data_IF_652339479613
#
_entry.id   IF_652339479613
#
_cell.length_a   1.000
_cell.length_b   1.000
_cell.length_c   1.000
_cell.angle_alpha   90.00
_cell.angle_beta   90.00
_cell.angle_gamma   90.00
#
_symmetry.space_group_name_H-M   'P 1'
#
loop_
_entity.id
_entity.type
_entity.pdbx_description
1 polymer ?
#
# COMPACT_ATOMS: atom_id res chain seq x y z
N UNK A 1 -21.52 3.24 -8.39
CA UNK A 1 -20.14 3.30 -8.35
C UNK A 1 -20.65 5.00 -7.63
N UNK A 2 -21.20 5.32 -7.94
CA UNK A 2 -21.32 6.85 -7.82
C UNK A 2 -21.97 7.12 -6.90
N UNK A 3 -22.42 6.31 -5.94
CA UNK A 3 -22.84 6.31 -4.34
C UNK A 3 -21.94 6.02 -3.23
N UNK A 4 -20.74 5.52 -4.39
CA UNK A 4 -20.23 5.33 -2.44
C UNK A 4 -18.48 6.33 -2.65
N UNK A 5 -18.78 7.59 -3.60
CA UNK A 5 -17.57 8.47 -3.64
C UNK A 5 -16.52 8.73 -2.18
N UNK A 6 -17.40 8.60 -1.32
CA UNK A 6 -16.87 8.91 0.33
C UNK A 6 -16.75 8.14 0.93
N UNK A 7 -17.08 6.92 0.82
CA UNK A 7 -16.61 5.81 1.94
C UNK A 7 -15.11 5.28 1.71
N UNK A 8 -14.67 5.50 2.79
CA UNK A 8 -12.81 4.64 3.03
C UNK A 8 -13.32 2.86 3.07
N UNK A 9 -13.07 2.20 1.82
CA UNK A 9 -13.36 0.51 1.36
C UNK A 9 -11.41 0.26 0.40
N UNK A 10 -11.17 -0.50 1.36
CA UNK A 10 -10.01 -1.72 0.59
C UNK A 10 -10.56 -1.79 -0.27
N UNK A 11 -8.51 -1.36 -1.99
CA UNK A 11 -9.12 -2.13 -2.84
C UNK A 11 -9.13 -4.11 -2.90
N UNK A 12 -9.01 -4.53 -1.84
CA UNK A 12 -9.57 -5.81 -1.53
C UNK A 12 -10.93 -6.28 -1.63
N UNK A 13 -11.71 -4.97 -1.10
CA UNK A 13 -12.98 -5.18 -1.28
C UNK A 13 -13.44 -5.00 -2.33
N UNK A 14 -13.31 -5.01 -3.55
CA UNK A 14 -13.64 -4.89 -5.15
C UNK A 14 -13.77 -6.78 -4.96
N UNK A 15 -15.02 -6.59 -5.77
CA UNK A 15 -15.78 -7.75 -6.57
C UNK A 15 -15.70 -8.01 -7.35
N UNK A 16 -15.32 -8.56 -8.43
CA UNK A 16 -15.53 -9.11 -9.84
C UNK A 16 -16.91 -9.95 -9.90
N UNK A 17 -17.41 -9.95 -11.12
CA UNK A 17 -18.58 -10.45 -11.27
C UNK A 17 -17.69 -12.00 -12.65
N UNK A 18 -17.18 -13.04 -12.05
CA UNK A 18 -16.70 -13.57 -12.55
C UNK A 18 -18.13 -14.96 -13.65
N UNK A 19 -18.32 -14.90 -14.54
CA UNK A 19 -18.96 -15.50 -15.28
C UNK A 19 -18.03 -17.19 -15.73
N UNK A 20 -18.55 -18.50 -15.04
CA UNK A 20 -18.21 -19.53 -14.88
C UNK A 20 -19.10 -20.63 -15.18
N UNK A 21 -18.86 -20.99 -16.42
CA UNK A 21 -20.37 -22.09 -17.12
C UNK A 21 -21.67 -21.37 -17.03
N UNK A 22 -22.77 -22.15 -16.65
CA UNK A 22 -24.08 -21.96 -16.40
C UNK A 22 -23.96 -20.71 -15.29
N UNK A 23 -23.16 -20.54 -14.14
CA UNK A 23 -23.49 -20.05 -13.09
C UNK A 23 -22.64 -18.81 -12.86
N UNK A 24 -23.04 -17.33 -12.77
CA UNK A 24 -22.48 -16.06 -12.42
C UNK A 24 -22.35 -16.40 -11.13
N UNK A 25 -20.85 -16.04 -10.45
CA UNK A 25 -20.83 -15.68 -8.99
C UNK A 25 -20.08 -14.57 -8.73
N UNK A 26 -20.48 -13.65 -7.62
CA UNK A 26 -18.97 -12.70 -6.88
C UNK A 26 -18.48 -13.78 -6.45
N UNK A 27 -17.08 -13.34 -7.04
CA UNK A 27 -16.33 -14.26 -6.35
C UNK A 27 -14.93 -12.51 -5.81
N UNK A 28 -14.74 -12.71 -4.70
CA UNK A 28 -13.44 -11.79 -4.66
C UNK A 28 -11.95 -12.27 -5.23
N UNK A 29 -12.03 -11.00 -5.58
CA UNK A 29 -10.52 -11.45 -6.38
C UNK A 29 -9.53 -10.67 -5.48
N UNK A 30 -8.99 -11.82 -4.90
CA UNK A 30 -8.16 -11.33 -3.92
C UNK A 30 -6.60 -11.68 -4.74
N UNK A 31 -6.15 -10.58 -5.46
CA UNK A 31 -5.36 -10.68 -6.47
C UNK A 31 -3.98 -9.41 -5.93
N UNK A 32 -2.99 -10.29 -5.59
CA UNK A 32 -1.71 -8.62 -5.90
C UNK A 32 -1.68 -7.97 -7.37
N UNK A 33 -2.47 -8.49 -8.21
CA UNK A 33 -2.41 -7.88 -9.37
C UNK A 33 -3.34 -6.34 -9.18
N UNK A 34 -4.13 -6.12 -8.41
CA UNK A 34 -4.78 -5.23 -8.04
C UNK A 34 -4.12 -4.24 -7.40
N UNK A 35 -3.13 -4.42 -6.48
CA UNK A 35 -2.52 -3.83 -5.97
C UNK A 35 -1.30 -2.86 -6.57
N UNK A 36 -1.22 -3.27 -7.92
CA UNK A 36 -0.42 -2.21 -8.35
C UNK A 36 -1.03 -2.12 -10.26
N UNK A 37 -0.92 -0.47 -10.40
CA UNK A 37 -1.51 0.28 -11.39
C UNK A 37 -0.77 0.88 -11.97
N UNK A 38 -0.32 1.28 -13.66
CA UNK A 38 0.46 1.14 -14.03
C UNK A 38 1.83 0.89 -14.43
N UNK A 39 2.43 1.37 -15.22
CA UNK A 39 3.86 1.10 -15.44
C UNK A 39 4.82 1.75 -16.20
N UNK A 40 6.15 1.77 -16.17
CA UNK A 40 6.74 2.98 -16.27
C UNK A 40 7.41 2.25 -18.06
N UNK A 41 7.44 2.59 -18.96
CA UNK A 41 7.88 2.24 -20.20
C UNK A 41 9.24 1.81 -20.27
N UNK A 42 9.86 0.94 -20.51
CA UNK A 42 11.40 1.00 -20.37
C UNK A 42 12.68 1.56 -20.81
N UNK A 43 12.51 2.94 -20.96
CA UNK A 43 13.17 3.99 -22.07
C UNK A 43 13.52 4.77 -21.17
N UNK A 44 14.97 4.42 -20.61
CA UNK A 44 15.61 6.07 -20.59
C UNK A 44 15.87 7.31 -19.29
N UNK A 45 17.17 7.00 -19.46
CA UNK A 45 17.99 8.27 -19.14
C UNK A 45 17.26 9.85 -18.23
N UNK A 46 17.91 9.76 -17.01
CA UNK A 46 17.77 11.04 -16.06
C UNK A 46 16.53 11.85 -15.70
N UNK A 47 15.53 11.03 -15.73
CA UNK A 47 14.20 11.68 -15.41
C UNK A 47 14.36 11.85 -13.85
N UNK A 48 13.65 12.63 -13.20
CA UNK A 48 13.02 13.09 -12.09
C UNK A 48 12.38 12.00 -11.50
N UNK A 49 12.37 11.11 -10.88
CA UNK A 49 11.54 10.39 -10.00
C UNK A 49 11.27 10.56 -8.66
N UNK A 50 9.82 10.82 -8.67
CA UNK A 50 9.39 10.92 -7.22
C UNK A 50 8.92 9.83 -6.97
N UNK A 51 9.23 9.50 -5.42
CA UNK A 51 8.55 8.41 -4.79
C UNK A 51 7.56 9.49 -3.66
N UNK A 52 5.79 9.37 -4.06
CA UNK A 52 4.96 9.77 -3.37
C UNK A 52 4.54 8.66 -2.07
N UNK A 53 4.79 9.01 -0.98
CA UNK A 53 3.66 8.71 -0.44
C UNK A 53 2.81 9.06 0.75
N UNK A 54 1.82 8.00 0.86
CA UNK A 54 0.35 8.77 1.52
C UNK A 54 0.67 9.14 3.17
N UNK A 55 1.30 8.33 4.15
CA UNK A 55 2.36 9.00 5.12
C UNK A 55 2.62 9.75 5.10
N UNK A 56 2.88 10.10 6.45
CA UNK A 56 3.69 11.07 7.25
C UNK A 56 4.55 10.43 8.30
N UNK A 57 4.54 9.27 8.80
CA UNK A 57 4.93 8.58 9.57
C UNK A 57 6.03 7.66 9.35
N UNK A 58 5.89 6.61 9.93
CA UNK A 58 6.75 5.73 9.62
C UNK A 58 6.84 4.57 8.59
N UNK A 59 5.73 4.78 7.95
CA UNK A 59 5.65 4.08 6.45
C UNK A 59 6.34 5.23 6.08
N UNK A 60 6.10 6.45 5.92
CA UNK A 60 7.10 7.49 5.12
C UNK A 60 8.41 7.48 5.19
N UNK A 61 8.68 7.75 6.11
CA UNK A 61 10.23 7.75 6.99
C UNK A 61 11.09 5.52 6.06
N UNK A 62 9.89 4.85 6.23
CA UNK A 62 10.86 3.86 5.85
C UNK A 62 10.62 4.09 4.56
N UNK A 63 10.07 3.91 3.61
CA UNK A 63 9.95 4.61 2.19
C UNK A 63 11.03 5.28 1.61
N UNK A 64 11.17 6.45 2.38
CA UNK A 64 11.84 7.32 1.98
C UNK A 64 13.44 7.03 2.42
N UNK A 65 13.71 6.48 3.44
CA UNK A 65 15.15 5.51 3.60
C UNK A 65 15.00 4.44 2.54
N UNK A 66 14.62 4.05 2.34
CA UNK A 66 14.83 2.68 0.95
C UNK A 66 14.69 3.10 -0.16
N UNK A 67 14.22 4.14 -0.67
CA UNK A 67 14.24 4.73 -2.28
C UNK A 67 15.17 5.66 -2.10
N UNK A 68 15.21 6.50 -1.12
CA UNK A 68 15.80 7.73 -1.26
C UNK A 68 17.25 8.21 -2.17
N UNK A 69 17.87 6.96 -2.65
CA UNK A 69 19.19 6.59 -3.28
C UNK A 69 18.75 6.95 -5.37
N UNK A 70 17.17 6.99 -5.35
CA UNK A 70 16.69 6.40 -6.85
C UNK A 70 15.83 7.37 -6.68
N UNK A 71 14.60 8.10 -5.95
CA UNK A 71 13.94 8.87 -5.93
C UNK A 71 13.53 10.02 -5.35
N UNK A 72 13.06 11.25 -5.17
CA UNK A 72 12.99 12.36 -4.71
C UNK A 72 11.63 11.97 -3.61
N UNK A 73 11.81 11.85 -2.79
CA UNK A 73 10.71 11.52 -1.91
C UNK A 73 10.12 12.59 -1.12
N UNK A 74 8.27 12.46 -1.17
CA UNK A 74 7.57 13.60 -0.52
C UNK A 74 6.66 13.00 0.10
N UNK A 75 5.69 13.39 0.92
CA UNK A 75 4.64 13.11 2.22
C UNK A 75 3.49 13.65 1.59
N UNK A 76 2.41 12.92 1.31
CA UNK A 76 1.30 13.54 0.96
C UNK A 76 0.40 14.19 2.11
N UNK A 77 1.10 13.71 3.60
CA UNK A 77 -0.27 13.82 4.36
C UNK A 77 -1.27 13.77 4.13
N UNK A 78 -1.89 12.23 3.55
CA UNK A 78 -3.00 11.93 3.52
C UNK A 78 -3.02 11.47 2.24
N UNK A 79 -4.32 10.58 1.63
CA UNK A 79 -4.33 9.95 0.11
C UNK A 79 -5.57 11.63 -0.18
N UNK A 80 -6.25 11.95 0.30
CA UNK A 80 -7.10 13.45 -0.49
C UNK A 80 -6.29 14.73 -1.27
N UNK A 81 -4.69 14.59 -0.99
CA UNK A 81 -3.61 15.02 -1.25
C UNK A 81 -2.74 14.36 -2.71
N UNK A 82 -2.63 13.37 -2.79
CA UNK A 82 -2.22 12.61 -3.64
C UNK A 82 -2.69 13.29 -4.76
N UNK A 83 -3.47 13.32 -5.42
CA UNK A 83 -4.27 13.70 -7.19
C UNK A 83 -3.78 15.26 -7.01
N UNK A 84 -3.55 16.37 -5.86
CA UNK A 84 -3.36 17.58 -6.10
C UNK A 84 -1.99 17.44 -6.24
N UNK A 85 -0.86 16.38 -5.61
CA UNK A 85 0.28 16.74 -5.90
C UNK A 85 0.95 15.96 -7.24
N UNK A 86 0.00 15.07 -7.53
CA UNK A 86 0.33 14.73 -9.04
C UNK A 86 0.09 15.37 -10.07
N UNK A 87 -0.77 16.28 -10.00
CA UNK A 87 -1.12 17.93 -10.65
C UNK A 87 0.03 18.90 -11.31
N UNK A 88 0.90 18.64 -10.00
CA UNK A 88 1.94 19.57 -10.01
C UNK A 88 3.30 19.25 -10.79
N UNK A 89 3.19 17.80 -10.29
CA UNK A 89 4.37 16.77 -10.58
C UNK A 89 4.16 16.17 -11.88
N UNK A 90 3.85 16.72 -13.03
CA UNK A 90 3.17 16.36 -14.55
C UNK A 90 4.62 15.83 -15.35
N UNK A 91 5.55 16.04 -15.11
CA UNK A 91 6.60 15.62 -16.03
C UNK A 91 7.44 14.36 -15.26
N UNK A 92 7.59 14.04 -13.80
CA UNK A 92 8.57 12.93 -13.17
C UNK A 92 7.42 11.85 -13.61
N UNK A 93 8.22 10.76 -13.48
CA UNK A 93 7.93 8.86 -13.01
C UNK A 93 7.49 9.36 -11.58
N UNK A 94 6.57 8.97 -11.41
CA UNK A 94 5.83 9.05 -9.96
C UNK A 94 5.54 7.75 -9.69
N UNK A 95 5.98 6.84 -8.60
CA UNK A 95 5.57 5.91 -7.73
C UNK A 95 4.58 6.50 -6.54
N UNK A 96 3.57 5.83 -6.59
CA UNK A 96 2.89 6.51 -5.24
C UNK A 96 2.56 5.24 -4.53
N UNK A 97 2.98 5.08 -3.50
CA UNK A 97 2.67 4.35 -2.33
C UNK A 97 1.61 4.60 -1.10
N UNK A 98 0.54 4.07 -1.12
CA UNK A 98 -0.91 4.55 -0.51
C UNK A 98 -1.33 3.22 0.05
N UNK A 99 -2.06 3.46 1.49
CA UNK A 99 -2.60 2.35 2.18
C UNK A 99 -4.19 1.53 1.39
N UNK A 100 -3.98 0.98 0.77
CA UNK A 100 -4.57 0.49 -0.12
C UNK A 100 -6.28 -0.25 0.78
N UNK A 101 -6.10 -0.14 1.90
CA UNK A 101 -7.05 0.13 3.14
C UNK A 101 -8.27 0.86 2.95
N UNK A 102 -8.12 1.80 2.50
CA UNK A 102 -8.57 3.10 2.27
C UNK A 102 -9.18 4.01 1.28
N UNK A 103 -7.94 3.75 0.26
CA UNK A 103 -7.32 3.96 -1.21
C UNK A 103 -9.28 4.33 -2.18
N UNK A 104 -9.99 3.52 -1.74
CA UNK A 104 -11.07 2.76 -2.85
C UNK A 104 -11.35 4.61 -3.45
N UNK A 105 -11.40 5.10 -2.56
CA UNK A 105 -12.58 6.45 -2.93
C UNK A 105 -11.37 7.31 -3.80
N UNK A 106 -10.11 6.94 -3.87
CA UNK A 106 -9.41 7.94 -4.82
C UNK A 106 -8.63 7.41 -6.11
N UNK A 107 -9.28 5.86 -6.07
CA UNK A 107 -8.93 5.03 -7.18
C UNK A 107 -9.00 5.68 -8.80
N UNK A 108 -10.68 6.12 -8.81
CA UNK A 108 -11.02 6.50 -10.18
C UNK A 108 -10.51 8.17 -10.82
N UNK A 109 -9.98 8.46 -9.51
CA UNK A 109 -8.74 10.34 -10.13
C UNK A 109 -7.86 9.81 -10.60
N UNK A 110 -7.17 8.60 -9.99
CA UNK A 110 -5.82 8.36 -9.99
C UNK A 110 -5.42 7.58 -11.60
N UNK A 111 -6.72 6.60 -12.13
CA UNK A 111 -6.82 5.74 -13.02
C UNK A 111 -7.55 6.75 -13.99
N UNK A 112 -7.72 8.21 -13.91
CA UNK A 112 -8.15 8.79 -14.66
C UNK A 112 -6.20 9.43 -15.10
N UNK A 113 -5.93 9.81 -14.48
CA UNK A 113 -4.34 10.37 -14.76
C UNK A 113 -3.38 9.21 -15.44
N UNK A 114 -3.77 7.53 -15.11
CA UNK A 114 -2.74 6.54 -15.73
C UNK A 114 -3.28 6.59 -16.64
N UNK A 115 -4.47 6.54 -17.31
CA UNK A 115 -5.25 6.35 -18.86
C UNK A 115 -5.05 8.00 -19.34
N UNK A 116 -4.44 8.88 -19.20
CA UNK A 116 -4.47 9.71 -20.32
C UNK A 116 -2.54 9.84 -20.12
N UNK A 117 -2.19 9.04 -19.89
CA UNK A 117 -0.55 8.59 -19.96
C UNK A 117 0.32 9.25 -19.20
N UNK A 118 0.13 9.72 -18.10
CA UNK A 118 0.93 10.32 -17.08
C UNK A 118 1.51 8.98 -16.41
N UNK A 119 3.19 9.08 -16.14
CA UNK A 119 3.86 8.31 -15.96
C UNK A 119 3.69 8.03 -14.28
N UNK A 120 2.44 7.53 -13.73
CA UNK A 120 2.08 7.18 -12.33
C UNK A 120 2.62 5.28 -12.11
N UNK A 121 3.14 4.94 -11.25
CA UNK A 121 2.81 4.10 -10.78
C UNK A 121 1.89 3.66 -9.50
N UNK A 122 1.11 3.25 -9.27
CA UNK A 122 0.18 3.12 -7.99
C UNK A 122 0.23 1.98 -7.49
N UNK A 123 0.97 1.76 -6.36
CA UNK A 123 1.54 0.49 -5.34
C UNK A 123 0.25 0.91 -4.06
N UNK A 124 -0.67 -0.20 -4.28
CA UNK A 124 -1.60 -0.11 -2.85
C UNK A 124 -1.56 -1.00 -1.82
N UNK A 125 -0.33 -1.41 -0.88
CA UNK A 125 -0.52 -2.57 -0.28
C UNK A 125 -1.66 -2.03 0.92
N UNK A 126 -2.44 -2.92 1.67
CA UNK A 126 -3.65 -2.83 2.21
C UNK A 126 -2.88 -1.76 3.29
N UNK A 127 -1.73 -1.86 3.97
CA UNK A 127 -1.11 -0.92 4.75
C UNK A 127 0.40 -0.80 5.03
N UNK A 128 1.36 0.27 5.71
CA UNK A 128 2.41 0.00 5.82
C UNK A 128 2.85 -1.34 6.78
N UNK A 129 1.40 -1.61 7.69
CA UNK A 129 1.91 -2.41 9.14
C UNK A 129 1.59 -3.76 8.22
N UNK A 130 0.80 -3.97 7.48
CA UNK A 130 0.78 -5.17 6.62
C UNK A 130 1.98 -5.42 5.89
N UNK A 131 2.28 -4.67 5.42
CA UNK A 131 3.20 -5.12 4.27
C UNK A 131 4.56 -5.70 5.59
N UNK A 132 4.72 -4.83 6.48
CA UNK A 132 5.83 -5.31 7.43
C UNK A 132 5.16 -6.74 7.99
N UNK A 133 4.12 -7.24 8.74
CA UNK A 133 3.80 -8.50 8.76
C UNK A 133 4.19 -9.45 7.71
N UNK A 134 3.53 -8.93 6.15
CA UNK A 134 3.53 -9.92 5.23
C UNK A 134 5.37 -10.34 4.97
N UNK A 135 6.21 -9.87 5.65
CA UNK A 135 7.54 -10.04 5.26
C UNK A 135 7.87 -11.16 6.00
N UNK A 136 7.30 -11.33 6.92
CA UNK A 136 7.46 -12.54 7.94
C UNK A 136 8.88 -12.25 8.75
N UNK A 137 8.99 -11.15 9.19
CA UNK A 137 10.32 -10.66 10.38
C UNK A 137 9.79 -10.72 11.26
N UNK A 138 8.87 -11.20 11.72
CA UNK A 138 8.05 -11.32 12.66
C UNK A 138 7.30 -13.02 12.81
N UNK A 139 7.93 -14.12 12.69
CA UNK A 139 7.09 -15.13 12.49
C UNK A 139 6.08 -15.64 13.90
N UNK A 140 5.08 -15.86 12.84
CA UNK A 140 3.82 -16.53 14.14
C UNK A 140 3.05 -16.66 13.35
N UNK A 141 2.34 -18.38 13.46
CA UNK A 141 1.87 -18.69 12.91
C UNK A 141 0.43 -18.33 12.82
N UNK A 142 -0.39 -17.47 14.05
CA UNK A 142 -1.37 -17.04 14.01
C UNK A 142 -1.51 -15.92 12.79
N UNK A 143 -0.11 -14.77 12.85
CA UNK A 143 -0.08 -13.59 11.46
C UNK A 143 0.26 -13.92 10.20
N UNK A 144 -0.01 -15.47 10.03
CA UNK A 144 0.11 -16.64 8.82
C UNK A 144 -1.46 -16.67 8.59
N UNK A 145 -2.19 -16.93 9.59
CA UNK A 145 -3.63 -17.61 9.13
C UNK A 145 -4.56 -16.29 9.39
N UNK A 146 -3.63 -14.80 10.03
CA UNK A 146 -4.73 -13.87 9.68
C UNK A 146 -4.37 -12.97 8.30
N UNK A 147 -3.42 -13.26 7.54
CA UNK A 147 -3.16 -12.66 6.60
C UNK A 147 -3.39 -13.74 5.03
N UNK A 148 -3.42 -14.57 5.68
CA UNK A 148 -4.50 -15.77 4.36
C UNK A 148 -5.76 -15.17 4.36
N UNK A 149 -6.69 -15.28 5.42
CA UNK A 149 -8.09 -15.00 5.73
C UNK A 149 -8.17 -13.54 6.39
N UNK A 150 -7.95 -12.34 6.87
CA UNK A 150 -7.92 -11.56 7.41
C UNK A 150 -9.21 -11.15 7.39
N UNK A 151 -10.90 -11.22 7.18
CA UNK A 151 -12.02 -11.23 7.18
C UNK A 151 -12.00 -12.16 8.33
N UNK A 152 -11.49 -13.02 8.74
CA UNK A 152 -12.49 -14.04 9.95
C UNK A 152 -11.60 -13.71 11.31
N UNK A 153 -10.77 -12.66 11.37
CA UNK A 153 -10.35 -11.95 12.61
C UNK A 153 -10.48 -10.87 13.12
N UNK A 154 -11.18 -9.55 12.06
CA UNK A 154 -11.26 -8.47 11.74
C UNK A 154 -12.58 -8.46 12.33
N UNK A 155 -12.73 -7.74 13.28
CA UNK A 155 -14.26 -7.39 14.39
C UNK A 155 -14.62 -6.23 13.92
N UNK A 156 -15.29 -5.35 13.13
CA UNK A 156 -16.03 -4.50 12.26
C UNK A 156 -16.34 -3.54 13.53
N UNK A 157 -16.74 -4.03 14.74
CA UNK A 157 -17.24 -2.96 15.65
C UNK A 157 -15.98 -2.92 17.05
N UNK A 158 -14.94 -3.38 16.59
CA UNK A 158 -13.73 -2.87 17.66
C UNK A 158 -12.88 -2.06 16.57
N UNK A 159 -12.65 -3.00 14.98
CA UNK A 159 -11.95 -2.05 14.13
C UNK A 159 -12.62 -1.44 13.16
N UNK A 160 -12.71 0.00 12.54
CA UNK A 160 -13.26 0.62 11.91
C UNK A 160 -12.45 0.53 10.20
N UNK A 161 -11.38 -0.21 10.19
CA UNK A 161 -10.89 0.13 8.92
C UNK A 161 -9.76 -1.20 9.24
N UNK A 162 -9.58 -1.73 7.83
CA UNK A 162 -8.62 -2.90 7.73
C UNK A 162 -7.07 -1.99 8.70
N UNK A 163 -6.42 -0.98 8.00
CA UNK A 163 -5.72 -0.39 8.00
C UNK A 163 -5.17 -0.26 9.85
N UNK A 164 -6.17 -0.10 10.72
CA UNK A 164 -6.69 0.04 12.19
C UNK A 164 -6.17 -1.64 12.90
N UNK A 165 -6.50 -2.73 12.07
CA UNK A 165 -6.20 -3.91 12.71
C UNK A 165 -5.35 -3.69 12.52
N UNK A 166 -4.82 -4.08 11.41
CA UNK A 166 -3.05 -4.15 11.14
C UNK A 166 -2.15 -3.56 11.96
N UNK A 167 -2.22 -2.72 12.48
CA UNK A 167 -1.36 -1.72 12.87
C UNK A 167 -2.03 -2.07 14.61
N UNK A 168 -2.65 -2.30 15.13
CA UNK A 168 -3.28 -3.23 16.11
C UNK A 168 -2.53 -4.49 16.55
N UNK A 169 -2.64 -5.46 15.61
CA UNK A 169 -1.72 -6.41 15.02
C UNK A 169 -0.09 -6.27 15.43
N UNK A 170 0.40 -5.27 14.45
CA UNK A 170 1.69 -5.46 14.34
C UNK A 170 1.98 -4.45 15.90
N UNK A 171 1.73 -4.13 16.42
CA UNK A 171 1.89 -3.23 17.82
C UNK A 171 1.64 -4.69 18.58
N UNK A 172 1.09 -5.15 18.82
CA UNK A 172 0.68 -6.28 19.91
C UNK A 172 1.88 -7.09 19.75
N UNK A 173 2.12 -7.99 18.39
CA UNK A 173 3.08 -8.54 18.36
C UNK A 173 4.24 -8.22 17.94
N UNK A 174 4.88 -7.20 18.36
CA UNK A 174 5.90 -6.67 17.78
C UNK A 174 6.50 -5.84 19.22
N UNK A 175 5.68 -5.78 20.34
CA UNK A 175 6.11 -5.36 21.54
C UNK A 175 7.17 -5.23 22.81
N UNK A 176 7.61 -6.70 22.77
CA UNK A 176 8.32 -7.09 23.47
C UNK A 176 9.78 -7.64 22.58
N UNK A 177 9.62 -7.19 21.43
CA UNK A 177 10.50 -7.45 20.50
C UNK A 177 11.74 -6.36 19.82
N UNK A 178 12.93 -6.54 19.69
CA UNK A 178 13.27 -5.54 18.66
C UNK A 178 12.58 -4.69 17.99
N UNK A 179 11.68 -5.25 17.55
CA UNK A 179 11.22 -4.66 16.21
C UNK A 179 9.54 -4.10 16.86
N UNK A 180 9.81 -3.77 17.78
CA UNK A 180 8.81 -2.64 18.27
C UNK A 180 8.12 -1.67 17.57
N UNK A 181 6.97 -1.88 16.88
CA UNK A 181 6.55 -0.93 16.16
C UNK A 181 6.02 0.42 16.56
N UNK A 182 5.89 1.48 16.51
CA UNK A 182 5.43 2.56 16.52
C UNK A 182 4.90 3.40 15.36
N UNK A 183 3.67 3.59 15.19
CA UNK A 183 2.75 4.47 13.82
C UNK A 183 4.00 5.59 13.80
N UNK A 184 3.87 6.58 14.78
CA UNK A 184 4.27 7.60 15.20
C UNK A 184 6.06 8.01 14.56
N UNK A 185 6.41 6.93 14.49
CA UNK A 185 7.98 7.15 14.51
C UNK A 185 8.54 5.75 14.23
N UNK A 186 9.15 5.67 13.50
CA UNK A 186 9.88 4.17 12.23
C UNK A 186 11.20 3.78 13.54
N UNK A 187 11.30 2.77 14.09
CA UNK A 187 12.32 1.87 14.49
C UNK A 187 13.31 1.85 13.59
N UNK A 188 14.81 2.34 14.11
CA UNK A 188 15.39 2.10 13.28
C UNK A 188 16.09 0.65 12.84
N UNK A 189 15.50 -0.40 13.80
CA UNK A 189 15.57 -1.81 13.32
C UNK A 189 14.95 -2.60 12.06
N UNK A 190 14.02 -1.75 11.92
CA UNK A 190 13.37 -1.84 10.54
C UNK A 190 14.15 -1.43 9.11
N UNK A 191 15.26 -0.51 9.41
CA UNK A 191 16.22 -0.03 8.92
C UNK A 191 17.38 -0.53 8.16
N UNK A 192 17.34 -2.02 8.90
CA UNK A 192 18.38 -2.74 9.15
C UNK A 192 18.42 -3.96 7.89
N UNK A 193 19.36 -3.98 6.70
CA UNK A 193 19.40 -4.29 5.75
C UNK A 193 18.72 -5.48 5.74
N UNK A 194 19.19 -6.67 6.18
CA UNK A 194 18.12 -7.93 6.16
C UNK A 194 16.65 -7.60 6.39
N UNK A 195 16.27 -6.76 7.43
CA UNK A 195 15.18 -6.37 7.36
C UNK A 195 14.23 -5.93 6.82
N UNK A 196 14.81 -4.49 5.87
CA UNK A 196 14.31 -4.17 5.26
C UNK A 196 14.30 -4.65 3.67
N UNK A 197 15.45 -5.38 3.56
CA UNK A 197 15.44 -6.42 2.05
C UNK A 197 14.36 -7.17 2.23
N UNK A 198 13.90 -7.69 3.28
CA UNK A 198 12.50 -8.64 3.30
C UNK A 198 11.43 -7.92 3.01
N UNK A 199 11.16 -6.33 4.07
CA UNK A 199 10.27 -5.66 3.42
C UNK A 199 9.95 -4.93 1.92
N UNK A 200 11.11 -4.87 1.27
CA UNK A 200 10.96 -4.07 0.08
C UNK A 200 11.28 -5.40 -1.17
N UNK A 201 11.41 -5.93 -0.65
CA UNK A 201 11.17 -7.90 -1.65
C UNK A 201 9.87 -8.17 -1.90
N UNK A 202 8.88 -7.56 -0.64
CA UNK A 202 7.32 -7.42 -1.41
C UNK A 202 6.73 -6.69 -2.24
N UNK A 203 7.78 -5.32 -2.04
CA UNK A 203 7.04 -4.58 -3.31
C UNK A 203 7.62 -4.64 -4.89
N UNK A 204 6.38 -4.99 -5.55
CA UNK A 204 6.49 -5.41 -6.87
C UNK A 204 7.37 -4.25 -7.88
N UNK A 205 8.07 -3.51 -7.68
CA UNK A 205 8.48 -2.11 -8.28
C UNK A 205 10.24 -2.58 -8.13
N UNK A 206 10.70 -3.29 -9.31
CA UNK A 206 12.26 -3.41 -9.41
C UNK A 206 12.98 -2.27 -10.03
N UNK A 207 13.54 -1.66 -8.74
CA UNK A 207 15.01 -0.66 -9.42
C UNK A 207 15.56 -0.79 -10.72
#
# INVERSE_FOLDING_TARGET
>A
RDDLPNFPYSVNEIYGIRQSGKYAGLKQVYNELYRLYGSFEKEETSEDKLLLAEDSNAGYEFFKEAYSKYYTCLSANGKSNIFKILQQHRKEKVLVVADGAAFGCEMEKIMQLIRLGRRIILYLPESFEWLVLKSGIIEDNEIKAILEQPHLFIDSKVFFSWERFFTSLLIDKSKDTFLRYNKKSLNKAYLQERIKGKIIGLVPIKE
#
